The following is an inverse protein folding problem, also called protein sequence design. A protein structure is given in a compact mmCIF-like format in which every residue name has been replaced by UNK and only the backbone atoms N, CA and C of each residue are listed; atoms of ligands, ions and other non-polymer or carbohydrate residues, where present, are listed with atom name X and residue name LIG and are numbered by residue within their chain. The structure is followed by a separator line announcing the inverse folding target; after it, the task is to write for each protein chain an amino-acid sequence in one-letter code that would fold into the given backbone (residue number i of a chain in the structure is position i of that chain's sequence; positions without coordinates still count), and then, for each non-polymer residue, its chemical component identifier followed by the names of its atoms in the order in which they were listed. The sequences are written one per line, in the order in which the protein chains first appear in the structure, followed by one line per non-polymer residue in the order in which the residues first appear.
data_IF_698129881605
#
_entry.id   IF_698129881605
#
_cell.length_a   1.000
_cell.length_b   1.000
_cell.length_c   1.000
_cell.angle_alpha   90.00
_cell.angle_beta   90.00
_cell.angle_gamma   90.00
#
_symmetry.space_group_name_H-M   'P 1'
#
loop_
_entity.id
_entity.type
_entity.pdbx_description
1 polymer ?
#
# COMPACT_ATOMS: atom_id res chain seq x y z
N UNK A 1 3.07 -14.38 3.45
CA UNK A 1 1.69 -14.24 2.67
C UNK A 1 1.61 -13.67 1.85
N UNK A 2 2.15 -13.01 1.15
CA UNK A 2 2.23 -11.95 -0.20
C UNK A 2 2.76 -13.32 -1.31
N UNK A 3 3.85 -13.85 -1.09
CA UNK A 3 4.54 -14.63 -1.99
C UNK A 3 3.40 -16.12 -2.03
N UNK A 4 3.34 -16.47 -0.79
CA UNK A 4 2.77 -17.60 -1.15
C UNK A 4 1.24 -17.38 -1.32
N UNK A 5 0.44 -16.77 -1.64
CA UNK A 5 -0.29 -16.15 -1.77
C UNK A 5 -0.53 -16.05 -3.61
N UNK A 6 0.41 -15.28 -4.06
CA UNK A 6 0.98 -15.33 -5.74
C UNK A 6 1.17 -16.74 -6.19
N UNK A 7 1.85 -17.34 -5.16
CA UNK A 7 2.64 -18.94 -5.34
C UNK A 7 0.93 -19.91 -5.96
N UNK A 8 -0.22 -19.84 -4.73
CA UNK A 8 -1.20 -20.65 -4.98
C UNK A 8 -1.82 -20.18 -6.14
N UNK A 9 -1.96 -18.68 -6.46
CA UNK A 9 -2.73 -18.22 -7.86
C UNK A 9 -1.94 -18.00 -9.28
N UNK A 10 -0.61 -18.94 -9.27
CA UNK A 10 0.42 -18.99 -10.19
C UNK A 10 -0.32 -19.52 -11.40
N UNK A 11 -0.79 -20.87 -11.22
CA UNK A 11 -1.58 -21.43 -12.02
C UNK A 11 -2.75 -21.89 -12.92
N UNK A 12 -3.33 -20.57 -11.99
CA UNK A 12 -4.78 -19.82 -12.28
C UNK A 12 -5.80 -20.74 -12.41
N UNK A 13 -5.59 -22.33 -11.59
CA UNK A 13 -6.67 -22.86 -10.98
C UNK A 13 -7.51 -22.30 -10.25
N UNK A 14 -7.16 -21.46 -8.80
CA UNK A 14 -7.42 -20.54 -7.65
C UNK A 14 -7.79 -19.57 -8.27
N UNK A 15 -9.19 -18.94 -8.11
CA UNK A 15 -9.69 -17.40 -8.51
C UNK A 15 -9.28 -16.51 -7.71
N UNK A 16 -8.26 -15.28 -8.33
CA UNK A 16 -7.72 -14.23 -7.29
C UNK A 16 -9.07 -13.97 -6.64
N UNK A 17 -9.94 -14.26 -5.24
CA UNK A 17 -10.92 -13.96 -4.88
C UNK A 17 -10.50 -13.68 -3.65
N UNK A 18 -9.80 -12.68 -2.70
CA UNK A 18 -9.54 -12.31 -1.18
C UNK A 18 -10.64 -12.89 -0.46
N UNK A 19 -11.68 -12.69 -0.13
CA UNK A 19 -12.80 -13.09 0.76
C UNK A 19 -12.58 -14.59 0.92
N UNK A 20 -12.67 -15.35 -0.19
CA UNK A 20 -12.49 -16.81 -1.05
C UNK A 20 -11.43 -17.16 -0.21
N UNK A 21 -10.10 -17.16 -0.37
CA UNK A 21 -9.09 -17.75 0.06
C UNK A 21 -8.24 -17.53 1.19
N UNK A 22 -8.84 -16.09 1.84
CA UNK A 22 -7.75 -15.97 2.89
C UNK A 22 -7.84 -16.56 3.96
N UNK A 23 -8.64 -17.42 4.13
CA UNK A 23 -9.00 -18.23 5.67
C UNK A 23 -7.93 -19.54 4.90
N UNK A 24 -7.75 -20.02 4.30
CA UNK A 24 -6.71 -21.38 3.74
C UNK A 24 -5.88 -20.69 4.22
N UNK A 25 -5.09 -19.73 3.64
CA UNK A 25 -3.79 -18.84 3.61
C UNK A 25 -3.69 -18.46 4.94
N UNK A 26 -4.46 -17.89 5.63
CA UNK A 26 -3.78 -17.37 7.19
C UNK A 26 -3.54 -18.88 8.17
N UNK A 27 -4.38 -19.78 7.92
CA UNK A 27 -4.22 -21.41 8.47
C UNK A 27 -3.16 -21.61 8.11
N UNK A 28 -2.65 -21.71 6.74
CA UNK A 28 -1.72 -22.16 6.70
C UNK A 28 -0.24 -21.59 6.70
N UNK A 29 -0.21 -20.22 7.37
CA UNK A 29 0.80 -19.69 7.67
C UNK A 29 2.06 -20.11 8.90
N UNK A 30 2.82 -20.09 9.14
CA UNK A 30 4.09 -20.18 10.11
C UNK A 30 3.58 -19.57 11.48
N UNK A 31 3.89 -20.73 12.55
CA UNK A 31 3.18 -20.18 14.16
C UNK A 31 3.88 -18.12 13.99
N UNK A 32 4.79 -18.02 14.13
CA UNK A 32 5.39 -16.95 14.03
C UNK A 32 4.59 -15.77 13.29
N UNK A 33 3.91 -15.94 12.47
CA UNK A 33 2.91 -14.79 11.59
C UNK A 33 1.87 -15.09 12.57
N UNK A 34 1.42 -15.57 13.81
CA UNK A 34 0.24 -15.56 14.80
C UNK A 34 0.68 -13.69 15.43
N UNK A 35 2.06 -13.19 16.10
CA UNK A 35 1.88 -12.21 16.90
C UNK A 35 1.65 -11.13 15.31
N UNK A 36 1.42 -11.00 14.03
CA UNK A 36 1.37 -10.12 13.25
C UNK A 36 -0.12 -9.56 13.25
N UNK A 37 -0.42 -8.64 13.18
CA UNK A 37 -1.90 -8.23 13.36
C UNK A 37 -2.62 -8.86 12.03
N UNK A 38 -3.54 -9.21 12.45
CA UNK A 38 -4.74 -9.85 11.68
C UNK A 38 -4.71 -8.97 10.23
N UNK A 39 -4.94 -7.75 10.59
CA UNK A 39 -5.52 -6.79 9.15
C UNK A 39 -4.63 -6.46 7.98
N UNK A 40 -2.76 -6.50 8.92
CA UNK A 40 -1.80 -6.95 8.05
C UNK A 40 -1.81 -7.76 7.21
N UNK A 41 -2.00 -8.80 7.71
CA UNK A 41 -2.21 -10.56 7.06
C UNK A 41 -3.25 -10.34 5.89
N UNK A 42 -4.40 -10.32 6.09
CA UNK A 42 -5.42 -9.77 5.45
C UNK A 42 -5.17 -8.81 4.26
N UNK A 43 -4.50 -8.18 4.30
CA UNK A 43 -4.58 -6.71 3.21
C UNK A 43 -3.56 -7.37 2.47
N UNK A 44 -2.32 -7.86 2.90
CA UNK A 44 -0.89 -8.63 2.32
C UNK A 44 -1.78 -9.64 1.18
N UNK A 45 -2.55 -10.61 1.15
CA UNK A 45 -3.56 -11.31 0.78
C UNK A 45 -4.09 -10.67 -0.10
N UNK A 46 -4.42 -9.45 -0.01
CA UNK A 46 -5.47 -8.83 -1.09
C UNK A 46 -4.84 -7.73 -2.15
N UNK A 47 -3.43 -7.38 -1.58
CA UNK A 47 -2.61 -6.93 -2.49
C UNK A 47 -2.24 -7.74 -3.30
N UNK A 48 -1.71 -9.26 -2.82
CA UNK A 48 -1.27 -10.27 -3.87
C UNK A 48 -2.17 -10.88 -5.20
N UNK A 49 -3.71 -10.64 -4.18
CA UNK A 49 -4.85 -10.83 -5.59
C UNK A 49 -4.66 -9.79 -6.28
N UNK A 50 -4.73 -8.81 -5.79
CA UNK A 50 -5.01 -7.21 -6.83
C UNK A 50 -3.99 -7.42 -7.80
N UNK A 51 -2.77 -7.62 -7.24
CA UNK A 51 -1.71 -7.71 -8.61
C UNK A 51 -1.51 -8.68 -9.50
N UNK A 52 -1.92 -10.10 -9.47
CA UNK A 52 -2.95 -10.93 -10.24
C UNK A 52 -3.43 -10.85 -10.94
N UNK A 53 -4.84 -9.96 -10.44
CA UNK A 53 -5.94 -9.30 -11.49
C UNK A 53 -5.35 -8.28 -12.03
N UNK A 54 -4.30 -7.33 -11.90
CA UNK A 54 -3.93 -6.08 -13.03
C UNK A 54 -3.28 -7.26 -13.74
N UNK A 55 -2.22 -7.50 -13.50
CA UNK A 55 -1.49 -8.78 -14.59
C UNK A 55 -2.56 -9.03 -15.73
N UNK A 56 -3.40 -10.00 -15.55
CA UNK A 56 -4.58 -10.46 -16.23
C UNK A 56 -4.81 -9.54 -17.04
N UNK A 57 -5.64 -8.31 -16.60
CA UNK A 57 -5.72 -6.99 -16.59
C UNK A 57 -5.02 -6.94 -17.99
N UNK A 58 -3.68 -6.42 -18.09
CA UNK A 58 -2.38 -6.04 -18.75
C UNK A 58 -2.67 -7.00 -19.64
N UNK A 59 -2.69 -8.38 -19.31
CA UNK A 59 -2.23 -9.09 -20.63
C UNK A 59 -3.74 -9.05 -21.74
N UNK A 60 -5.01 -8.82 -21.02
CA UNK A 60 -6.12 -8.47 -21.80
C UNK A 60 -6.34 -7.76 -23.04
N UNK A 61 -5.31 -6.09 -22.40
CA UNK A 61 -5.11 -4.87 -22.54
C UNK A 61 -3.95 -5.14 -24.39
N UNK A 62 -2.70 -5.40 -23.70
CA UNK A 62 -1.40 -5.53 -24.71
C UNK A 62 -0.87 -6.61 -25.21
N UNK A 63 -2.12 -7.88 -25.03
CA UNK A 63 -1.42 -9.35 -25.30
C UNK A 63 0.35 -9.67 -24.88
N UNK A 64 0.74 -8.64 -23.74
CA UNK A 64 1.98 -9.44 -23.17
C UNK A 64 1.85 -10.30 -21.70
N UNK A 65 2.71 -11.02 -21.86
CA UNK A 65 2.30 -12.04 -20.45
C UNK A 65 2.84 -11.01 -19.12
N UNK A 66 2.15 -10.35 -18.17
CA UNK A 66 2.56 -10.21 -16.71
C UNK A 66 2.93 -10.77 -15.80
N UNK A 67 4.22 -11.07 -15.46
CA UNK A 67 4.01 -12.18 -14.32
C UNK A 67 4.29 -11.33 -12.92
N UNK A 68 3.37 -12.06 -11.89
CA UNK A 68 3.64 -11.54 -10.48
C UNK A 68 4.79 -11.73 -10.44
N UNK A 69 5.57 -10.85 -9.94
CA UNK A 69 7.16 -11.47 -8.86
C UNK A 69 7.06 -11.03 -7.33
N UNK A 70 7.89 -12.32 -6.98
CA UNK A 70 7.79 -12.71 -5.43
C UNK A 70 8.64 -11.32 -4.91
N UNK A 71 7.99 -10.81 -3.55
CA UNK A 71 8.67 -9.98 -3.01
C UNK A 71 9.91 -10.35 -2.33
N UNK A 72 11.21 -9.83 -2.45
CA UNK A 72 12.55 -10.43 -1.98
C UNK A 72 12.84 -9.74 -0.75
N UNK A 73 13.05 -10.55 0.37
CA UNK A 73 13.28 -9.89 2.23
C UNK A 73 14.91 -8.80 1.71
N UNK A 74 15.41 -8.87 0.39
CA UNK A 74 16.70 -7.69 -0.14
C UNK A 74 16.34 -6.77 -0.98
N UNK A 75 14.97 -6.33 -0.98
CA UNK A 75 14.18 -5.14 -1.89
C UNK A 75 14.76 -4.51 -0.75
N UNK A 76 15.62 -3.17 -1.76
CA UNK A 76 15.27 -2.08 -0.71
C UNK A 76 13.93 -1.20 -0.07
N UNK A 77 13.39 -1.45 -0.88
CA UNK A 77 12.19 -1.27 -0.87
C UNK A 77 10.48 -2.36 -0.46
N UNK A 78 10.23 -1.60 0.82
CA UNK A 78 9.42 -2.84 1.52
C UNK A 78 7.94 -2.01 2.15
N UNK A 79 6.72 -2.09 2.01
CA UNK A 79 5.89 -1.66 2.88
C UNK A 79 4.78 -3.08 3.18
N UNK A 80 3.78 -2.34 4.45
CA UNK A 80 2.97 -3.09 4.86
C UNK A 80 1.84 -1.96 5.06
N UNK A 81 0.53 -2.69 5.37
CA UNK A 81 -0.40 -1.41 5.74
C UNK A 81 -0.79 -1.81 6.91
N UNK A 82 -1.14 -0.45 7.26
CA UNK A 82 -0.96 0.22 8.62
C UNK A 82 -2.74 0.75 8.53
N UNK A 83 -3.70 0.01 9.56
CA UNK A 83 -5.10 0.48 9.62
C UNK A 83 -4.97 2.10 10.35
N UNK A 84 -5.79 2.79 10.03
CA UNK A 84 -5.82 4.13 10.93
C UNK A 84 -6.06 3.93 12.16
N UNK A 85 -7.07 3.02 12.62
CA UNK A 85 -6.88 2.79 14.35
C UNK A 85 -5.78 2.12 15.15
N UNK A 86 -4.81 2.14 14.42
CA UNK A 86 -3.50 0.96 14.75
C UNK A 86 -2.38 2.50 15.36
N UNK A 87 -2.69 3.79 14.60
CA UNK A 87 -1.86 5.36 14.41
C UNK A 87 -2.26 5.76 15.72
N UNK A 88 -1.78 6.80 16.04
CA UNK A 88 -1.88 7.38 17.72
C UNK A 88 -0.60 8.28 17.91
N UNK A 89 -0.84 9.08 18.49
CA UNK A 89 0.38 9.70 19.27
C UNK A 89 1.38 9.54 19.53
N UNK A 90 1.23 7.82 20.31
CA UNK A 90 2.07 7.06 20.65
C UNK A 90 3.05 6.52 19.83
N UNK A 91 2.31 6.32 19.12
CA UNK A 91 3.28 5.68 17.96
C UNK A 91 1.77 4.45 16.71
N UNK A 92 2.21 3.61 16.19
CA UNK A 92 1.86 2.59 15.28
C UNK A 92 2.05 1.04 16.46
N UNK A 93 0.81 1.09 16.49
CA UNK A 93 0.48 -0.41 16.71
C UNK A 93 1.57 -0.76 18.59
N UNK A 94 0.75 1.09 19.49
CA UNK A 94 1.83 0.78 20.12
C UNK A 94 1.52 -0.26 21.16
N UNK A 95 0.89 -0.93 21.38
CA UNK A 95 0.64 -1.90 22.57
C UNK A 95 1.60 -3.32 22.25
N UNK A 96 1.81 -3.69 20.87
CA UNK A 96 2.77 -4.36 20.67
C UNK A 96 4.42 -4.19 20.68
N UNK A 97 4.77 -2.91 19.88
CA UNK A 97 5.82 -2.17 19.10
C UNK A 97 6.57 -1.33 20.75
N UNK A 98 5.25 -0.75 21.46
CA UNK A 98 5.60 -0.04 22.11
C UNK A 98 5.47 1.66 22.15
N UNK A 99 5.93 2.54 23.00
CA UNK A 99 5.83 4.09 22.35
C UNK A 99 7.02 4.22 21.37
N UNK A 100 6.28 4.97 20.32
CA UNK A 100 7.40 5.27 19.05
C UNK A 100 7.18 6.77 18.98
N UNK A 101 8.15 7.76 18.54
CA UNK A 101 8.15 9.40 18.07
C UNK A 101 8.08 9.63 16.73
N UNK A 102 6.87 10.14 16.26
CA UNK A 102 7.07 10.31 15.12
C UNK A 102 8.27 11.88 14.42
N UNK A 103 8.60 12.08 13.27
CA UNK A 103 9.49 12.99 12.86
C UNK A 103 8.84 14.77 12.94
N UNK A 104 7.66 13.84 12.62
CA UNK A 104 6.30 15.05 12.41
C UNK A 104 4.82 15.22 12.39
N UNK A 105 4.43 16.08 12.93
CA UNK A 105 2.80 16.00 13.54
C UNK A 105 2.36 14.89 12.72
N UNK A 106 1.10 14.34 13.14
CA UNK A 106 0.26 13.69 12.60
C UNK A 106 -1.17 14.59 12.31
N UNK A 107 -1.25 14.33 11.10
CA UNK A 107 -2.54 15.34 10.20
C UNK A 107 -3.78 14.70 10.84
N UNK A 108 -4.50 15.88 11.28
CA UNK A 108 -6.25 15.59 11.70
C UNK A 108 -6.86 14.62 10.42
N UNK A 109 -7.84 13.93 10.85
CA UNK A 109 -8.94 13.07 10.35
C UNK A 109 -8.14 11.80 8.85
N UNK A 110 -7.02 11.53 9.41
CA UNK A 110 -6.30 10.39 8.97
C UNK A 110 -7.35 9.21 8.46
N UNK A 111 -6.48 8.77 7.13
CA UNK A 111 -6.93 7.25 7.07
C UNK A 111 -6.42 6.16 6.83
N UNK A 112 -6.42 5.43 6.24
CA UNK A 112 -5.76 3.82 6.31
C UNK A 112 -4.14 4.41 5.96
N UNK A 113 -3.04 3.81 6.53
CA UNK A 113 -2.11 4.19 6.24
C UNK A 113 -1.17 2.90 5.57
N UNK A 114 0.26 3.25 5.43
CA UNK A 114 1.18 2.39 4.85
C UNK A 114 2.49 2.42 5.37
N UNK A 115 3.40 1.49 6.11
CA UNK A 115 4.70 2.10 6.89
C UNK A 115 5.73 1.28 5.50
N UNK A 116 6.43 2.15 5.05
CA UNK A 116 7.31 1.89 4.06
C UNK A 116 8.48 1.64 4.87
N UNK A 117 9.58 0.85 4.26
CA UNK A 117 11.13 0.90 4.34
C UNK A 117 11.35 1.19 3.21
N UNK A 118 12.94 2.10 3.03
CA UNK A 118 13.54 2.60 2.35
C UNK A 118 14.81 2.55 2.89
N UNK A 119 15.98 1.69 1.95
CA UNK A 119 17.49 1.88 2.68
C UNK A 119 17.53 1.73 4.20
N UNK A 120 16.66 1.46 4.87
CA UNK A 120 16.93 0.64 6.22
C UNK A 120 15.75 2.10 7.15
N UNK A 121 15.68 3.04 6.67
CA UNK A 121 14.68 4.02 6.97
C UNK A 121 13.18 3.74 7.16
N UNK A 122 12.82 4.18 8.01
CA UNK A 122 10.90 4.18 7.89
C UNK A 122 10.21 4.77 7.96
N UNK A 123 8.99 4.95 7.02
CA UNK A 123 8.28 6.27 6.79
C UNK A 123 6.57 5.72 6.89
N UNK A 124 6.30 6.25 7.68
CA UNK A 124 4.33 6.69 7.80
C UNK A 124 3.99 6.94 6.59
N UNK A 125 3.45 6.18 5.86
CA UNK A 125 2.67 7.22 4.71
C UNK A 125 1.53 7.61 5.36
N UNK A 126 1.22 8.45 5.63
CA UNK A 126 -0.53 8.62 6.36
C UNK A 126 -1.37 9.35 5.04
N UNK A 127 -2.18 9.16 4.49
CA UNK A 127 -2.89 10.04 3.55
C UNK A 127 -4.57 10.33 4.97
N UNK A 128 -5.04 11.73 4.51
CA UNK A 128 -5.45 12.49 4.98
C UNK A 128 -6.54 13.32 4.42
N UNK A 129 -7.97 13.35 5.26
CA UNK A 129 -8.70 13.92 4.46
C UNK A 129 -8.56 15.48 4.58
N UNK A 130 -8.74 16.03 3.31
CA UNK A 130 -8.71 17.94 3.53
C UNK A 130 -9.77 18.42 2.65
N UNK A 131 -10.56 19.22 3.37
CA UNK A 131 -11.65 20.06 2.47
C UNK A 131 -11.21 20.66 1.01
N UNK A 132 -11.59 20.43 0.02
CA UNK A 132 -11.76 21.33 -0.82
C UNK A 132 -12.48 22.55 -1.20
N UNK A 133 -11.78 23.18 -1.28
CA UNK A 133 -12.80 25.34 -1.51
C UNK A 133 -13.09 24.78 -3.10
N UNK A 134 -14.01 24.79 -3.43
CA UNK A 134 -13.99 25.06 -5.18
C UNK A 134 -14.20 26.87 -5.03
N UNK A 135 -12.85 26.87 -6.07
CA UNK A 135 -12.57 27.86 -6.50
C UNK A 135 -13.58 28.21 -7.49
N UNK A 136 -14.05 29.84 -7.75
CA UNK A 136 -14.35 29.56 -9.03
C UNK A 136 -13.48 29.83 -10.35
N UNK A 137 -13.72 29.35 -11.12
CA UNK A 137 -12.88 29.09 -12.27
C UNK A 137 -12.74 30.63 -12.96
N UNK A 138 -11.36 31.07 -13.05
CA UNK A 138 -10.94 32.12 -13.80
C UNK A 138 -10.96 32.22 -14.66
N UNK A 139 -11.16 31.05 -15.68
CA UNK A 139 -11.03 31.19 -17.50
C UNK A 139 -11.24 29.93 -17.68
N UNK A 140 -10.74 29.71 -19.13
CA UNK A 140 -10.71 28.24 -19.84
C UNK A 140 -9.41 28.06 -20.08
N UNK A 141 -8.30 29.33 -20.06
CA UNK A 141 -7.51 29.29 -20.51
C UNK A 141 -5.98 30.19 -19.58
N UNK A 142 -5.49 29.16 -18.94
CA UNK A 142 -4.38 29.63 -18.19
C UNK A 142 -2.59 29.23 -18.74
N UNK A 143 -2.36 30.21 -19.61
CA UNK A 143 -0.65 29.85 -20.36
C UNK A 143 0.13 29.78 -18.82
N UNK A 144 0.75 28.63 -18.80
CA UNK A 144 2.05 28.19 -17.89
C UNK A 144 3.14 28.44 -18.69
N UNK A 145 4.39 28.97 -18.70
CA UNK A 145 5.53 29.06 -19.52
C UNK A 145 6.58 28.48 -18.55
N UNK A 146 7.14 27.68 -18.72
CA UNK A 146 8.14 27.13 -18.01
C UNK A 146 9.42 27.26 -18.82
N UNK A 147 9.94 28.41 -18.55
CA UNK A 147 10.89 29.57 -19.06
C UNK A 147 12.49 28.85 -19.00
N UNK A 148 12.92 28.34 -19.76
CA UNK A 148 14.12 28.43 -19.08
C UNK A 148 15.30 28.88 -18.37
N UNK A 149 14.91 29.93 -17.56
CA UNK A 149 15.62 30.74 -17.09
C UNK A 149 15.02 31.08 -15.55
N UNK A 150 13.42 30.75 -15.19
CA UNK A 150 12.93 31.44 -14.82
C UNK A 150 11.60 30.00 -13.94
N UNK A 151 11.51 29.04 -13.69
CA UNK A 151 10.81 27.89 -13.92
C UNK A 151 9.46 28.56 -13.84
N UNK A 152 8.37 29.27 -13.24
CA UNK A 152 7.18 29.60 -14.06
C UNK A 152 7.34 31.16 -13.89
N UNK A 153 7.10 31.92 -15.31
CA UNK A 153 6.36 33.34 -15.24
C UNK A 153 4.97 32.98 -15.21
N UNK A 154 4.18 33.92 -14.84
CA UNK A 154 2.86 34.02 -14.10
C UNK A 154 2.36 35.52 -15.08
#
# INVERSE_FOLDING_TARGET
MFNRTVEILKDGEVKANWKAIKTDILNSLPEWCKEVPYQIKSIGIKDACTAVKEAKKKYNKSGQINRVRFRSRKNPFQSCYIPKSAVSVKGIYHTKLGKLTFAETLPDQICDCRLTSTNGDYYLVVPHKVTRNKTENQGKVVALDTGVRTFLTL
#
